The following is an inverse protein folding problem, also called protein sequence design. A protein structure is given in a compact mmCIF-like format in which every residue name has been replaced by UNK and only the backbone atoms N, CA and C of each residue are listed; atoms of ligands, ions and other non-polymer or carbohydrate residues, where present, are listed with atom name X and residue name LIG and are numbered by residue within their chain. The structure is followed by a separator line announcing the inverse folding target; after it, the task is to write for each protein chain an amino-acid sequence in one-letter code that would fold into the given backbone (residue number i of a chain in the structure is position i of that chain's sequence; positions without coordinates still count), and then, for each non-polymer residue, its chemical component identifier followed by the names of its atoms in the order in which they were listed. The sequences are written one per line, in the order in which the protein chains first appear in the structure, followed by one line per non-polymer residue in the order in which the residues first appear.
data_IF_488032450104
#
_entry.id   IF_488032450104
#
_cell.length_a   1.000
_cell.length_b   1.000
_cell.length_c   1.000
_cell.angle_alpha   90.00
_cell.angle_beta   90.00
_cell.angle_gamma   90.00
#
_symmetry.space_group_name_H-M   'P 1'
#
loop_
_entity.id
_entity.type
_entity.pdbx_description
1 polymer ?
#
# COMPACT_ATOMS: atom_id res chain seq x y z
N UNK A 1 -20.96 49.60 43.91
CA UNK A 1 -20.78 48.13 43.89
C UNK A 1 -20.60 48.15 42.45
N UNK A 2 -20.01 48.36 41.52
CA UNK A 2 -19.45 48.10 39.90
C UNK A 2 -19.11 46.74 39.86
N UNK A 3 -18.24 46.55 41.28
CA UNK A 3 -17.15 45.25 41.17
C UNK A 3 -17.81 43.83 40.81
N UNK A 4 -18.90 43.64 41.75
CA UNK A 4 -19.78 42.55 41.50
C UNK A 4 -20.62 42.41 39.86
N UNK A 5 -20.64 43.16 39.69
CA UNK A 5 -21.18 43.26 38.43
C UNK A 5 -20.47 43.20 36.63
N UNK A 6 -19.08 43.29 37.12
CA UNK A 6 -18.35 42.85 36.17
C UNK A 6 -17.71 41.74 36.38
N UNK A 7 -17.78 41.19 37.52
CA UNK A 7 -17.66 39.36 37.61
C UNK A 7 -19.11 38.91 37.33
N UNK A 8 -19.78 39.55 37.52
CA UNK A 8 -21.26 38.68 36.88
C UNK A 8 -21.15 38.37 35.65
N UNK A 9 -20.69 39.42 35.00
CA UNK A 9 -21.11 39.65 33.39
C UNK A 9 -19.72 39.19 32.98
N UNK A 10 -18.60 38.56 33.32
CA UNK A 10 -17.65 37.96 33.17
C UNK A 10 -17.98 36.07 32.68
N UNK A 11 -18.59 36.00 33.83
CA UNK A 11 -18.83 34.75 34.57
C UNK A 11 -20.25 34.20 33.34
N UNK A 12 -20.76 35.25 32.74
CA UNK A 12 -21.62 35.03 31.86
C UNK A 12 -21.03 34.57 30.50
N UNK A 13 -20.26 35.59 30.29
CA UNK A 13 -19.41 35.94 28.85
C UNK A 13 -18.79 34.46 28.80
N UNK A 14 -18.09 34.09 29.78
CA UNK A 14 -17.45 32.83 30.20
C UNK A 14 -18.15 31.33 29.50
N UNK A 15 -19.35 31.60 30.02
CA UNK A 15 -20.71 30.33 29.83
C UNK A 15 -21.05 30.44 28.13
N UNK A 16 -21.05 31.63 28.05
CA UNK A 16 -21.96 32.04 26.63
C UNK A 16 -20.69 31.48 25.62
N UNK A 17 -19.55 31.63 25.97
CA UNK A 17 -19.02 31.41 25.05
C UNK A 17 -18.43 29.34 24.81
N UNK A 18 -18.59 29.44 26.16
CA UNK A 18 -18.59 27.69 26.04
C UNK A 18 -19.72 26.95 25.68
N UNK A 19 -20.59 27.48 25.75
CA UNK A 19 -21.88 26.92 24.64
C UNK A 19 -21.59 27.10 23.54
N UNK A 20 -21.79 28.48 23.26
CA UNK A 20 -21.23 28.52 21.93
C UNK A 20 -20.22 27.41 20.84
N UNK A 21 -19.04 27.13 21.67
CA UNK A 21 -17.85 27.00 21.09
C UNK A 21 -18.54 25.00 21.27
N UNK A 22 -19.59 24.32 22.02
CA UNK A 22 -20.00 23.12 22.00
C UNK A 22 -21.19 23.52 20.89
N UNK A 23 -21.83 23.97 20.95
CA UNK A 23 -22.97 24.12 19.72
C UNK A 23 -22.30 24.12 18.37
N UNK A 24 -21.29 25.59 18.30
CA UNK A 24 -20.93 25.37 16.62
C UNK A 24 -19.80 24.40 16.22
N UNK A 25 -19.22 23.47 17.03
CA UNK A 25 -18.15 23.20 16.87
C UNK A 25 -17.92 21.47 17.77
N UNK A 26 -18.44 21.02 18.52
CA UNK A 26 -18.80 20.04 19.40
C UNK A 26 -19.85 18.84 18.25
N UNK A 27 -21.01 19.61 18.52
CA UNK A 27 -22.22 18.93 17.77
C UNK A 27 -21.97 18.70 15.66
N UNK A 28 -21.54 19.39 15.39
CA UNK A 28 -21.34 18.86 14.14
C UNK A 28 -20.07 17.85 13.67
N UNK A 29 -19.23 17.53 14.38
CA UNK A 29 -18.11 16.33 14.75
C UNK A 29 -18.98 15.65 15.05
N UNK A 30 -19.42 15.40 16.00
CA UNK A 30 -20.16 14.07 16.69
C UNK A 30 -21.44 13.37 15.29
N UNK A 31 -21.75 14.78 14.46
CA UNK A 31 -22.65 14.02 13.88
C UNK A 31 -21.84 13.19 12.53
N UNK A 32 -21.20 13.58 12.03
CA UNK A 32 -19.76 13.52 11.44
C UNK A 32 -19.72 12.41 11.42
N UNK A 33 -19.15 11.51 12.79
CA UNK A 33 -18.74 10.43 13.63
C UNK A 33 -19.59 9.58 13.33
N UNK A 34 -21.03 9.44 13.63
CA UNK A 34 -22.03 8.91 13.71
C UNK A 34 -22.52 8.48 12.02
N UNK A 35 -22.37 9.37 11.37
CA UNK A 35 -22.57 9.45 9.90
C UNK A 35 -21.63 8.41 9.19
N UNK A 36 -20.32 8.61 9.53
CA UNK A 36 -19.24 7.33 9.66
C UNK A 36 -19.08 5.84 9.94
N UNK A 37 -20.01 5.80 11.47
CA UNK A 37 -20.46 4.71 12.07
C UNK A 37 -20.99 4.13 11.22
N UNK A 38 -22.11 4.68 10.87
CA UNK A 38 -23.47 4.21 10.36
C UNK A 38 -23.08 4.02 8.88
N UNK A 39 -21.95 4.24 7.30
CA UNK A 39 -21.74 3.57 6.74
C UNK A 39 -21.05 2.32 7.03
N UNK A 40 -20.19 2.41 7.74
CA UNK A 40 -19.56 1.65 8.05
C UNK A 40 -20.21 0.06 8.55
N UNK A 41 -20.98 0.27 9.31
CA UNK A 41 -22.25 -0.71 9.63
C UNK A 41 -22.61 -1.18 8.66
N UNK A 42 -23.44 -0.28 7.83
CA UNK A 42 -24.52 -0.39 6.67
C UNK A 42 -23.54 -1.48 5.21
N UNK A 43 -22.22 -0.91 5.41
CA UNK A 43 -21.19 -1.79 4.51
C UNK A 43 -20.68 -3.20 5.09
N UNK A 44 -20.41 -3.32 6.44
CA UNK A 44 -20.56 -4.49 6.75
C UNK A 44 -21.82 -5.79 7.06
N UNK A 45 -22.87 -4.93 6.98
CA UNK A 45 -24.57 -5.44 6.65
C UNK A 45 -24.41 -6.34 4.75
N UNK A 46 -24.05 -5.33 4.35
CA UNK A 46 -24.02 -5.81 2.83
C UNK A 46 -23.14 -6.62 2.32
N UNK A 47 -21.66 -6.57 3.05
CA UNK A 47 -20.84 -7.83 2.86
C UNK A 47 -21.45 -9.35 3.76
N UNK A 48 -22.16 -9.28 4.60
CA UNK A 48 -22.16 -9.95 5.03
C UNK A 48 -23.78 -10.58 4.52
N UNK A 49 -24.55 -10.07 3.72
CA UNK A 49 -25.67 -10.63 2.86
C UNK A 49 -25.27 -10.62 1.46
N UNK A 50 -24.35 -10.58 1.14
CA UNK A 50 -23.58 -10.51 -0.08
C UNK A 50 -23.10 -12.19 -0.04
N UNK A 51 -22.17 -12.44 1.24
CA UNK A 51 -22.11 -13.65 1.33
C UNK A 51 -22.72 -14.88 1.66
N UNK A 52 -23.85 -14.81 2.05
CA UNK A 52 -25.25 -15.91 2.08
C UNK A 52 -26.03 -15.93 0.97
N UNK A 53 -25.45 -15.48 0.09
CA UNK A 53 -26.37 -16.06 -1.19
C UNK A 53 -25.33 -17.29 -2.27
N UNK A 54 -26.01 -18.09 -2.80
CA UNK A 54 -25.29 -18.85 -3.27
C UNK A 54 -25.38 -18.77 -4.81
N UNK A 55 -24.00 -18.76 -5.52
CA UNK A 55 -23.79 -18.68 -6.71
C UNK A 55 -24.72 -18.64 -7.79
N UNK A 56 -24.64 -17.68 -8.60
CA UNK A 56 -25.33 -17.79 -10.39
C UNK A 56 -24.95 -16.19 -10.65
N UNK A 57 -24.41 -16.26 -11.34
CA UNK A 57 -23.88 -15.40 -13.33
C UNK A 57 -24.11 -14.26 -12.68
N UNK A 58 -23.37 -12.82 -12.63
CA UNK A 58 -23.20 -12.23 -13.87
C UNK A 58 -22.02 -11.38 -13.35
N UNK A 59 -21.56 -11.69 -14.60
CA UNK A 59 -20.07 -11.04 -15.35
C UNK A 59 -20.25 -9.10 -14.53
N UNK A 60 -18.69 -9.03 -14.58
CA UNK A 60 -18.56 -7.42 -14.53
C UNK A 60 -17.86 -6.46 -13.05
N UNK A 61 -16.17 -6.72 -13.22
CA UNK A 61 -15.87 -5.74 -12.62
C UNK A 61 -15.81 -5.26 -10.99
N UNK A 62 -14.85 -6.29 -10.52
CA UNK A 62 -14.11 -5.45 -9.26
C UNK A 62 -12.52 -6.40 -9.28
N UNK A 63 -11.75 -5.30 -10.12
CA UNK A 63 -10.49 -5.68 -9.32
C UNK A 63 -9.70 -5.70 -8.30
N UNK A 64 -9.60 -6.44 -7.57
CA UNK A 64 -8.91 -6.91 -6.47
C UNK A 64 -9.97 -8.41 -6.05
N UNK A 65 -8.83 -9.61 -6.26
CA UNK A 65 -9.00 -10.73 -5.74
C UNK A 65 -9.39 -11.74 -6.69
N UNK A 66 -8.42 -12.44 -7.41
CA UNK A 66 -8.47 -14.07 -7.84
C UNK A 66 -7.06 -13.97 -8.95
N UNK A 67 -6.20 -13.43 -8.56
CA UNK A 67 -5.02 -14.04 -9.22
C UNK A 67 -4.74 -15.37 -8.52
N UNK A 68 -5.63 -16.54 -8.84
CA UNK A 68 -5.57 -18.14 -9.24
C UNK A 68 -4.11 -18.13 -9.10
N UNK A 69 -3.38 -19.10 -8.33
CA UNK A 69 -1.91 -19.41 -7.96
C UNK A 69 -1.35 -19.62 -9.60
N UNK A 70 -0.90 -18.45 -9.92
CA UNK A 70 -0.07 -18.54 -10.93
C UNK A 70 0.99 -19.42 -10.29
N UNK A 71 1.99 -20.26 -11.79
CA UNK A 71 2.72 -21.05 -11.62
C UNK A 71 3.61 -19.72 -10.70
N UNK A 72 4.52 -19.97 -9.34
CA UNK A 72 5.63 -19.64 -8.87
C UNK A 72 6.43 -18.54 -9.49
N UNK A 73 6.25 -17.45 -9.29
CA UNK A 73 7.23 -16.42 -10.64
C UNK A 73 8.61 -16.44 -10.11
N UNK A 74 9.46 -16.68 -10.51
CA UNK A 74 10.82 -16.57 -10.35
C UNK A 74 11.18 -15.05 -9.27
N UNK A 75 11.72 -15.59 -8.12
CA UNK A 75 12.29 -14.86 -7.01
C UNK A 75 13.41 -14.35 -7.50
N UNK A 76 13.71 -13.17 -6.62
CA UNK A 76 15.07 -12.70 -5.87
C UNK A 76 15.30 -12.73 -4.83
N UNK A 77 16.19 -13.41 -3.88
CA UNK A 77 16.41 -13.09 -2.56
C UNK A 77 16.78 -11.49 -2.19
N UNK A 78 16.18 -11.32 -0.88
CA UNK A 78 16.66 -10.55 0.03
C UNK A 78 17.17 -10.48 0.88
N UNK A 79 18.27 -9.99 1.60
CA UNK A 79 19.41 -10.25 2.48
C UNK A 79 20.14 -9.24 3.08
N UNK A 80 20.21 -8.84 4.13
CA UNK A 80 21.19 -8.13 4.66
C UNK A 80 20.95 -8.56 6.73
N UNK A 81 21.90 -8.08 6.99
CA UNK A 81 21.97 -8.07 8.74
C UNK A 81 20.67 -7.91 9.32
N UNK A 82 19.77 -7.11 8.80
CA UNK A 82 18.47 -6.84 9.29
C UNK A 82 17.04 -7.28 8.63
N UNK A 83 17.37 -6.75 7.26
CA UNK A 83 15.95 -8.13 6.59
C UNK A 83 16.21 -9.27 5.94
N UNK A 84 14.65 -9.83 6.03
CA UNK A 84 15.13 -11.20 4.38
C UNK A 84 13.88 -10.95 3.73
N UNK A 85 13.70 -11.85 2.82
CA UNK A 85 12.66 -11.70 1.95
C UNK A 85 12.86 -12.10 0.90
N UNK A 86 11.98 -11.28 -0.03
CA UNK A 86 12.06 -11.88 -1.93
C UNK A 86 11.34 -10.93 -2.66
N UNK A 87 11.70 -10.31 -3.94
CA UNK A 87 10.85 -10.61 -4.91
C UNK A 87 10.72 -11.04 -5.48
N UNK A 88 9.28 -10.75 -5.73
CA UNK A 88 8.71 -11.86 -7.14
C UNK A 88 8.90 -10.84 -8.15
N UNK A 89 9.40 -11.49 -9.66
CA UNK A 89 9.42 -11.41 -10.71
C UNK A 89 7.88 -11.12 -11.58
N UNK A 90 7.13 -11.81 -10.84
CA UNK A 90 5.69 -11.25 -11.18
C UNK A 90 5.41 -9.97 -10.64
N UNK A 91 4.82 -8.99 -11.46
CA UNK A 91 5.02 -7.32 -11.36
C UNK A 91 6.22 -6.28 -10.82
N UNK A 92 7.38 -7.65 -10.23
CA UNK A 92 8.40 -6.86 -9.58
C UNK A 92 8.54 -6.15 -8.46
N UNK A 93 7.00 -7.00 -7.28
CA UNK A 93 6.76 -6.52 -6.34
C UNK A 93 8.12 -7.53 -5.04
N UNK A 94 8.28 -5.86 -4.26
CA UNK A 94 8.71 -6.76 -3.33
C UNK A 94 7.39 -7.26 -2.05
N UNK A 95 7.27 -8.19 -2.00
CA UNK A 95 6.26 -8.71 -1.43
C UNK A 95 6.46 -10.09 -0.33
N UNK A 96 7.50 -10.43 -0.02
CA UNK A 96 7.76 -10.66 1.47
C UNK A 96 9.07 -10.21 1.68
N UNK A 97 8.80 -10.45 3.46
CA UNK A 97 10.19 -8.95 3.97
C UNK A 97 9.93 -9.73 5.22
N UNK A 98 10.77 -9.76 6.14
CA UNK A 98 11.07 -10.34 7.55
C UNK A 98 11.54 -9.30 7.87
N UNK A 99 11.41 -8.48 9.50
CA UNK A 99 12.49 -7.54 9.96
C UNK A 99 13.25 -8.74 11.17
N UNK A 100 14.60 -8.60 10.99
CA UNK A 100 15.52 -9.80 11.73
C UNK A 100 15.38 -8.93 12.84
N UNK A 101 15.58 -7.75 13.39
CA UNK A 101 15.83 -7.39 14.50
C UNK A 101 14.68 -7.34 15.62
N UNK A 102 13.37 -7.54 14.59
CA UNK A 102 12.29 -7.26 15.53
C UNK A 102 11.22 -8.21 15.44
N UNK A 103 10.81 -8.57 16.94
CA UNK A 103 10.12 -9.72 17.57
C UNK A 103 8.71 -9.34 17.58
N UNK A 104 7.78 -10.47 17.09
CA UNK A 104 6.45 -10.40 17.33
C UNK A 104 5.97 -9.47 18.77
N UNK A 105 6.80 -9.80 20.01
CA UNK A 105 6.57 -9.76 21.63
C UNK A 105 7.92 -9.79 22.12
N UNK A 106 8.02 -9.08 22.93
CA UNK A 106 9.48 -8.52 23.43
C UNK A 106 10.30 -9.91 24.05
N UNK A 107 9.45 -10.94 24.20
CA UNK A 107 10.53 -12.33 24.45
C UNK A 107 11.32 -12.89 23.96
N UNK A 108 12.55 -13.30 24.18
CA UNK A 108 13.31 -13.63 23.62
C UNK A 108 13.10 -15.00 22.67
N UNK A 109 13.41 -14.94 21.58
CA UNK A 109 12.96 -16.38 20.32
C UNK A 109 11.18 -16.23 20.12
N UNK A 110 10.81 -15.38 20.19
CA UNK A 110 9.34 -14.83 18.95
C UNK A 110 10.35 -14.76 18.04
N UNK A 111 8.62 -14.88 17.11
CA UNK A 111 8.48 -15.12 15.37
C UNK A 111 8.66 -13.67 15.33
N UNK A 112 9.92 -13.64 14.10
CA UNK A 112 9.84 -12.08 13.56
C UNK A 112 8.60 -11.52 12.70
N UNK A 113 8.54 -10.45 12.61
CA UNK A 113 7.94 -9.51 11.93
C UNK A 113 7.84 -9.65 10.31
N UNK A 114 6.88 -10.04 9.87
CA UNK A 114 6.50 -10.05 8.83
C UNK A 114 6.19 -8.52 8.65
N UNK A 115 7.06 -8.33 7.40
CA UNK A 115 6.11 -6.60 6.74
C UNK A 115 5.59 -6.66 5.59
N UNK A 116 5.73 -7.65 5.45
CA UNK A 116 5.24 -8.11 3.73
C UNK A 116 4.93 -9.54 3.25
N UNK A 117 4.28 -9.48 2.62
CA UNK A 117 3.08 -10.93 2.83
C UNK A 117 2.63 -11.13 1.10
N UNK A 118 3.12 -12.05 0.74
CA UNK A 118 2.48 -12.68 -0.96
C UNK A 118 1.28 -12.30 -0.78
N UNK A 119 0.60 -11.71 -2.30
CA UNK A 119 -0.78 -12.03 -2.68
C UNK A 119 -0.78 -13.64 -2.84
N UNK A 120 -2.19 -13.83 -2.61
CA UNK A 120 -2.61 -15.31 -2.33
C UNK A 120 -2.55 -16.08 -0.93
N UNK A 121 -1.73 -15.15 -0.32
CA UNK A 121 -1.68 -15.52 1.22
C UNK A 121 -2.95 -14.76 2.23
N UNK A 122 -3.15 -15.14 3.18
CA UNK A 122 -4.12 -14.35 3.88
C UNK A 122 -3.42 -13.02 4.41
N UNK A 123 -4.43 -11.63 4.23
CA UNK A 123 -4.25 -10.06 4.17
C UNK A 123 -2.64 -10.16 4.06
N UNK A 124 -3.06 -10.02 2.49
CA UNK A 124 -1.68 -9.64 1.45
C UNK A 124 -1.16 -7.92 1.99
N UNK A 125 0.58 -7.92 2.10
CA UNK A 125 0.60 -6.39 2.02
C UNK A 125 2.11 -6.36 1.72
N UNK A 126 2.42 -5.34 0.34
CA UNK A 126 3.54 -5.41 -0.46
C UNK A 126 3.58 -4.06 -1.03
N UNK A 127 4.29 -4.53 -1.50
CA UNK A 127 5.25 -2.98 -2.43
C UNK A 127 5.51 -3.18 -3.93
N UNK A 128 4.48 -2.45 -4.43
CA UNK A 128 4.81 -2.31 -6.13
C UNK A 128 4.94 -0.98 -6.56
N UNK A 129 5.70 -1.25 -7.71
CA UNK A 129 5.97 0.25 -8.30
C UNK A 129 5.57 0.40 -9.87
N UNK A 130 4.79 1.07 -10.28
CA UNK A 130 4.10 0.89 -11.65
C UNK A 130 4.57 1.99 -12.58
N UNK A 131 4.06 1.67 -13.66
CA UNK A 131 4.11 3.04 -14.94
C UNK A 131 2.93 2.99 -15.66
N UNK A 132 2.87 4.45 -15.34
CA UNK A 132 1.36 4.83 -15.89
C UNK A 132 2.13 5.27 -17.73
N UNK A 133 1.00 5.31 -18.47
CA UNK A 133 1.23 5.77 -20.12
C UNK A 133 -0.10 6.97 -20.12
N UNK A 134 0.54 8.17 -20.74
CA UNK A 134 -0.01 9.06 -20.58
C UNK A 134 -1.34 9.11 -21.89
N UNK A 135 -0.63 8.17 -22.90
CA UNK A 135 -1.24 8.23 -24.11
C UNK A 135 -1.85 6.57 -24.24
N UNK A 136 -3.34 6.55 -24.38
CA UNK A 136 -4.09 5.38 -24.87
C UNK A 136 -3.19 4.21 -25.93
N UNK A 137 -3.44 3.11 -25.20
CA UNK A 137 -2.49 1.88 -26.66
C UNK A 137 -1.06 2.03 -26.30
N UNK A 138 -0.07 2.55 -25.75
CA UNK A 138 1.04 1.77 -25.14
C UNK A 138 1.12 1.14 -23.91
N UNK A 139 1.60 -0.06 -24.26
CA UNK A 139 1.95 -1.10 -23.83
C UNK A 139 3.04 -0.69 -22.53
N UNK A 140 2.74 -0.81 -21.00
CA UNK A 140 3.86 -0.62 -19.69
C UNK A 140 3.43 -1.71 -19.07
N UNK A 141 4.64 -2.19 -18.40
CA UNK A 141 4.67 -3.20 -17.35
C UNK A 141 3.16 -2.85 -16.19
N UNK A 142 2.50 -4.36 -16.30
CA UNK A 142 2.07 -4.27 -14.91
C UNK A 142 1.89 -4.98 -13.83
N UNK A 143 0.66 -5.20 -12.70
CA UNK A 143 1.33 -6.27 -11.71
C UNK A 143 1.30 -7.85 -12.00
N UNK A 144 1.09 -7.99 -13.51
CA UNK A 144 0.76 -9.20 -13.92
C UNK A 144 2.73 -9.33 -15.03
N UNK A 145 2.88 -8.71 -15.47
CA UNK A 145 4.02 -8.54 -16.23
C UNK A 145 5.21 -9.38 -15.52
N UNK A 146 6.24 -10.23 -16.54
CA UNK A 146 6.82 -10.88 -16.23
C UNK A 146 8.38 -10.18 -15.63
N UNK A 147 9.03 -10.13 -15.05
CA UNK A 147 10.77 -9.29 -15.60
C UNK A 147 11.34 -10.56 -15.47
N UNK A 148 12.44 -9.95 -16.21
CA UNK A 148 13.10 -10.32 -16.25
C UNK A 148 14.50 -9.95 -15.64
N UNK A 149 15.53 -11.01 -14.25
CA UNK A 149 16.46 -10.07 -13.74
C UNK A 149 17.56 -11.55 -13.93
N UNK A 150 18.87 -11.15 -14.42
CA UNK A 150 20.41 -11.74 -14.22
C UNK A 150 20.24 -12.29 -12.76
N UNK A 151 19.96 -11.47 -12.04
CA UNK A 151 20.23 -11.56 -10.84
C UNK A 151 19.17 -12.53 -9.95
N UNK A 152 20.30 -12.92 -8.81
CA UNK A 152 19.19 -13.96 -8.01
C UNK A 152 19.21 -13.49 -6.73
N UNK A 153 19.82 -12.90 -5.89
CA UNK A 153 19.67 -11.95 -4.62
C UNK A 153 20.08 -10.37 -4.63
N UNK A 154 19.84 -10.08 -3.62
CA UNK A 154 19.72 -8.11 -3.71
C UNK A 154 20.63 -8.33 -2.11
N UNK A 155 21.58 -7.40 -1.70
CA UNK A 155 22.02 -7.06 -0.41
C UNK A 155 22.64 -5.69 -0.71
N UNK A 156 23.20 -5.24 0.28
CA UNK A 156 23.73 -4.22 0.08
C UNK A 156 25.38 -3.24 -0.97
N UNK A 157 25.51 -4.42 -1.26
CA UNK A 157 26.63 -4.56 -2.51
C UNK A 157 25.81 -4.80 -3.87
N UNK A 158 25.05 -5.58 -3.59
CA UNK A 158 24.42 -6.51 -4.76
C UNK A 158 22.91 -6.00 -5.14
N UNK A 159 23.28 -4.37 -5.71
CA UNK A 159 22.01 -4.50 -6.51
C UNK A 159 21.22 -5.31 -7.39
N UNK A 160 19.82 -4.85 -7.23
CA UNK A 160 18.72 -6.02 -8.60
C UNK A 160 18.51 -5.24 -9.85
N UNK A 161 19.03 -5.63 -10.84
CA UNK A 161 17.95 -5.39 -11.96
C UNK A 161 17.25 -5.81 -12.63
N UNK A 162 15.98 -5.56 -12.50
CA UNK A 162 14.93 -5.96 -13.38
C UNK A 162 14.29 -5.41 -14.92
N UNK A 163 14.27 -6.22 -16.05
CA UNK A 163 14.38 -5.64 -17.05
C UNK A 163 13.08 -5.56 -18.03
N UNK A 164 12.25 -5.42 -18.39
CA UNK A 164 11.35 -5.09 -19.49
C UNK A 164 11.03 -4.83 -20.62
N UNK A 165 10.68 -5.54 -22.06
CA UNK A 165 10.95 -4.65 -23.29
C UNK A 165 8.97 -5.12 -23.84
N UNK A 166 8.45 -4.02 -24.03
CA UNK A 166 7.05 -4.09 -24.45
C UNK A 166 6.91 -4.65 -25.93
N UNK A 167 8.27 -4.54 -26.58
CA UNK A 167 8.28 -5.16 -28.60
C UNK A 167 7.74 -4.12 -28.96
N UNK A 168 7.93 -2.97 -28.32
CA UNK A 168 7.18 -1.57 -29.31
C UNK A 168 8.31 -0.66 -29.18
N UNK A 169 9.61 -0.69 -29.11
CA UNK A 169 10.69 -0.09 -28.92
C UNK A 169 10.88 0.97 -27.72
N UNK A 170 10.11 0.07 -26.35
CA UNK A 170 10.59 0.86 -25.39
C UNK A 170 10.75 -0.63 -24.40
N UNK A 171 11.82 0.03 -23.25
CA UNK A 171 12.72 -0.95 -22.69
C UNK A 171 12.76 -0.12 -21.30
N UNK A 172 11.94 -0.94 -20.24
CA UNK A 172 11.60 -0.83 -19.04
C UNK A 172 12.68 -1.21 -18.20
N UNK A 173 13.80 -0.68 -17.46
CA UNK A 173 14.31 -1.13 -15.90
C UNK A 173 13.86 -0.71 -14.57
N UNK A 174 14.29 -1.49 -14.02
CA UNK A 174 13.78 -1.16 -12.42
C UNK A 174 15.43 -1.41 -11.86
N UNK A 175 15.91 -0.65 -10.75
CA UNK A 175 16.97 -1.26 -10.11
C UNK A 175 16.70 -1.09 -8.82
N UNK A 176 16.75 -2.04 -7.54
CA UNK A 176 16.73 -2.23 -6.70
C UNK A 176 17.66 -2.23 -5.74
N UNK A 177 18.01 -1.67 -5.12
CA UNK A 177 19.16 -1.45 -3.89
C UNK A 177 18.92 -1.18 -2.54
N UNK A 178 19.44 -1.90 -1.72
CA UNK A 178 19.26 -2.45 -0.24
C UNK A 178 20.50 -1.71 0.50
N UNK A 179 20.28 -0.76 1.61
CA UNK A 179 21.27 -0.51 2.56
C UNK A 179 21.46 -1.58 3.55
N UNK A 180 22.80 -1.41 4.34
CA UNK A 180 22.74 -2.20 5.56
C UNK A 180 21.77 -1.97 6.63
N UNK A 181 20.97 -1.44 6.61
CA UNK A 181 20.04 -0.75 7.46
C UNK A 181 18.55 -1.52 6.79
N UNK A 182 17.62 -0.97 6.26
CA UNK A 182 16.42 -0.98 5.90
C UNK A 182 15.71 -0.21 5.04
N UNK A 183 16.82 0.30 3.90
CA UNK A 183 16.56 1.88 3.18
C UNK A 183 16.45 0.54 2.15
N UNK A 184 15.51 0.69 0.61
CA UNK A 184 15.41 0.32 -0.22
C UNK A 184 15.10 1.64 -1.05
N UNK A 185 16.41 1.31 -2.07
CA UNK A 185 15.77 2.40 -3.45
C UNK A 185 15.58 2.21 -4.63
N UNK A 186 14.61 2.79 -5.21
CA UNK A 186 14.52 1.80 -6.49
C UNK A 186 14.61 3.05 -7.60
N UNK A 187 15.05 2.93 -8.57
CA UNK A 187 15.32 3.83 -9.59
C UNK A 187 14.49 3.15 -10.97
N UNK A 188 13.84 3.74 -11.27
CA UNK A 188 13.07 3.48 -12.50
C UNK A 188 13.73 3.80 -14.12
N UNK A 189 13.64 3.72 -15.14
CA UNK A 189 13.94 4.06 -16.18
C UNK A 189 13.55 3.30 -17.97
N UNK A 190 13.01 4.40 -18.10
CA UNK A 190 12.06 3.93 -19.81
C UNK A 190 13.57 4.40 -20.44
N UNK A 191 13.67 3.40 -21.22
CA UNK A 191 14.42 3.72 -22.98
C UNK A 191 13.63 3.68 -23.89
N UNK A 192 13.36 5.04 -24.75
CA UNK A 192 13.18 4.56 -26.06
C UNK A 192 13.74 4.70 -27.24
N UNK A 193 13.76 3.56 -27.91
CA UNK A 193 14.53 2.88 -28.98
C UNK A 193 13.91 3.74 -30.42
N UNK A 194 12.51 4.07 -30.39
CA UNK A 194 11.56 4.62 -31.23
C UNK A 194 12.54 5.65 -31.98
N UNK A 195 11.84 6.69 -33.11
CA UNK A 195 11.99 8.27 -33.71
C UNK A 195 10.94 8.70 -32.90
N UNK A 196 10.08 8.10 -32.35
CA UNK A 196 8.78 8.82 -31.97
C UNK A 196 9.12 9.28 -30.22
N UNK A 197 8.75 10.66 -29.42
CA UNK A 197 8.58 10.86 -28.65
C UNK A 197 7.56 10.46 -27.82
N UNK A 198 7.81 9.68 -26.69
CA UNK A 198 6.90 9.36 -25.94
C UNK A 198 6.63 10.38 -24.54
N UNK A 199 5.32 9.93 -24.32
CA UNK A 199 5.09 11.24 -22.93
C UNK A 199 3.92 10.47 -21.78
#
# INVERSE_FOLDING_TARGET
MPEQRNLLLAIVLSVAIIFAFQYFYELPRMQEAQEAARQEAATQEQRAESAARPAAETDARTGAAEEAAAPEAPRIEVRNARVAGSISLAGGRIDELRLLDYGRTPAPGSERIELFRPVGEPLPYFAEFGFVAERDGVPVPDSTTLWSSPDRELGPEDPARLTWDNGEGLQFAREIALDDNYLFTVTQTVTNTTDQPIT
#
